data_IF_934495209406
#
_entry.id   IF_934495209406
#
_cell.length_a   1.000
_cell.length_b   1.000
_cell.length_c   1.000
_cell.angle_alpha   90.00
_cell.angle_beta   90.00
_cell.angle_gamma   90.00
#
_symmetry.space_group_name_H-M   'P 1'
#
loop_
_entity.id
_entity.type
_entity.pdbx_description
1 polymer ?
#
# COMPACT_ATOMS: atom_id res chain seq x y z
N UNK A 1 -0.16 -14.07 5.34
CA UNK A 1 -0.17 -13.85 4.01
C UNK A 1 -0.32 -15.28 3.30
N UNK A 2 0.70 -16.18 3.35
CA UNK A 2 0.85 -17.44 2.02
C UNK A 2 0.00 -17.75 1.37
N UNK A 3 -1.37 -18.65 2.43
CA UNK A 3 -2.64 -19.11 2.34
C UNK A 3 -3.18 -18.13 1.19
N UNK A 4 -3.51 -16.82 1.23
CA UNK A 4 -4.19 -16.11 1.01
C UNK A 4 -3.90 -15.99 -1.16
N UNK A 5 -2.59 -15.64 -1.09
CA UNK A 5 -2.01 -15.43 -2.04
C UNK A 5 -2.03 -16.61 -2.68
N UNK A 6 -1.36 -18.12 -2.46
CA UNK A 6 -1.92 -19.56 -2.81
C UNK A 6 -3.20 -19.51 -3.23
N UNK A 7 -4.00 -19.19 -2.26
CA UNK A 7 -5.58 -19.32 -2.83
C UNK A 7 -6.35 -18.63 -4.09
N UNK A 8 -5.94 -17.36 -4.24
CA UNK A 8 -5.59 -16.21 -5.21
C UNK A 8 -5.18 -16.74 -6.94
N UNK A 9 -4.32 -17.66 -6.20
CA UNK A 9 -3.09 -17.79 -8.02
C UNK A 9 -3.98 -19.18 -8.31
N UNK A 10 -4.19 -20.09 -7.70
CA UNK A 10 -4.63 -21.01 -7.70
C UNK A 10 -5.96 -21.27 -8.64
N UNK A 11 -7.05 -19.88 -8.60
CA UNK A 11 -7.92 -19.61 -9.10
C UNK A 11 -8.13 -19.37 -10.69
N UNK A 12 -6.73 -18.27 -10.72
CA UNK A 12 -7.07 -17.51 -12.32
C UNK A 12 -6.29 -18.48 -13.17
N UNK A 13 -6.17 -18.40 -14.24
CA UNK A 13 -6.19 -19.43 -15.30
C UNK A 13 -4.90 -19.20 -15.37
N UNK A 14 -3.99 -20.05 -16.33
CA UNK A 14 -2.35 -19.99 -16.49
C UNK A 14 -2.67 -20.04 -17.67
N UNK A 15 -1.74 -19.15 -18.21
CA UNK A 15 -1.52 -18.57 -20.01
C UNK A 15 -0.28 -17.63 -20.19
N UNK A 16 -0.10 -17.54 -20.79
CA UNK A 16 0.98 -16.89 -21.50
C UNK A 16 0.62 -15.32 -21.79
N UNK A 17 1.23 -14.56 -21.33
CA UNK A 17 0.94 -13.17 -21.09
C UNK A 17 1.99 -12.03 -21.44
N UNK A 18 2.00 -11.07 -22.18
CA UNK A 18 2.77 -10.45 -22.23
C UNK A 18 3.43 -9.56 -20.53
N UNK A 19 5.07 -9.25 -21.12
CA UNK A 19 5.22 -8.35 -20.27
C UNK A 19 4.87 -6.95 -19.33
N UNK A 20 4.17 -6.49 -20.23
CA UNK A 20 2.99 -5.29 -19.67
C UNK A 20 2.20 -5.82 -19.18
N UNK A 21 1.27 -6.48 -19.65
CA UNK A 21 0.45 -7.34 -19.10
C UNK A 21 1.03 -8.19 -17.69
N UNK A 22 1.78 -8.16 -17.73
CA UNK A 22 2.59 -9.11 -16.29
C UNK A 22 1.99 -7.69 -14.69
N UNK A 23 3.26 -6.17 -15.66
CA UNK A 23 3.62 -5.72 -14.69
C UNK A 23 1.81 -4.93 -14.25
N UNK A 24 1.16 -4.71 -15.45
CA UNK A 24 -0.14 -3.93 -15.47
C UNK A 24 -1.16 -4.76 -15.84
N UNK A 25 -1.75 -5.69 -15.24
CA UNK A 25 -2.94 -6.71 -15.47
C UNK A 25 -4.51 -6.18 -15.74
N UNK A 26 -4.78 -6.57 -16.69
CA UNK A 26 -6.07 -5.98 -16.97
C UNK A 26 -7.07 -7.76 -17.51
N UNK A 27 -6.53 -8.68 -17.16
CA UNK A 27 -7.21 -9.61 -17.22
C UNK A 27 -6.51 -11.13 -16.08
N UNK A 28 -7.64 -11.81 -16.46
CA UNK A 28 -7.23 -12.93 -15.29
C UNK A 28 -5.88 -13.68 -14.88
N UNK A 29 -5.62 -14.34 -16.65
CA UNK A 29 -4.67 -14.46 -16.72
C UNK A 29 -3.20 -13.54 -16.23
N UNK A 30 -3.13 -12.40 -16.56
CA UNK A 30 -2.01 -11.61 -16.41
C UNK A 30 -2.18 -10.92 -15.32
N UNK A 31 -3.31 -11.00 -13.83
CA UNK A 31 -3.56 -10.81 -12.80
C UNK A 31 -2.68 -11.93 -11.97
N UNK A 32 -2.67 -13.68 -12.70
CA UNK A 32 -1.80 -14.46 -12.26
C UNK A 32 -0.47 -14.30 -12.46
N UNK A 33 0.03 -13.72 -13.50
CA UNK A 33 1.18 -13.92 -13.68
C UNK A 33 1.98 -12.75 -12.81
N UNK A 34 1.09 -11.58 -12.52
CA UNK A 34 1.76 -10.76 -11.26
C UNK A 34 1.72 -11.06 -10.28
N UNK A 35 1.11 -11.47 -10.05
CA UNK A 35 0.71 -12.41 -8.57
C UNK A 35 1.68 -13.06 -7.94
N UNK A 36 2.48 -13.97 -9.19
CA UNK A 36 3.63 -15.04 -8.56
C UNK A 36 5.14 -14.27 -9.28
N UNK A 37 4.81 -12.95 -9.78
CA UNK A 37 6.31 -12.60 -10.24
C UNK A 37 6.57 -11.67 -9.26
N UNK A 38 5.55 -10.51 -9.36
CA UNK A 38 5.67 -9.13 -8.32
C UNK A 38 5.06 -9.00 -7.10
N UNK A 39 4.11 -9.24 -6.73
CA UNK A 39 3.37 -9.83 -5.68
C UNK A 39 4.28 -9.84 -4.41
N UNK A 40 4.77 -10.41 -4.29
CA UNK A 40 6.06 -10.79 -2.99
C UNK A 40 7.16 -9.61 -3.06
N UNK A 41 7.48 -9.29 -4.41
CA UNK A 41 8.68 -7.86 -4.17
C UNK A 41 7.91 -7.08 -3.82
N UNK A 42 6.79 -6.20 -4.38
CA UNK A 42 6.49 -4.91 -3.33
C UNK A 42 6.14 -5.32 -2.38
N UNK A 43 5.24 -6.76 -1.82
CA UNK A 43 4.86 -6.62 -0.61
C UNK A 43 5.67 -6.74 0.33
N UNK A 44 7.44 -7.03 0.09
CA UNK A 44 8.05 -6.36 1.22
C UNK A 44 8.73 -5.58 1.17
N UNK A 45 8.56 -4.76 0.08
CA UNK A 45 9.05 -3.35 -0.31
C UNK A 45 8.39 -2.36 0.65
N UNK A 46 6.91 -2.59 1.00
CA UNK A 46 6.04 -2.09 1.37
C UNK A 46 6.37 -2.20 2.98
N UNK A 47 6.43 -3.32 3.57
CA UNK A 47 7.19 -3.97 5.03
C UNK A 47 8.82 -3.15 5.15
N UNK A 48 9.40 -3.22 4.55
CA UNK A 48 10.61 -2.93 4.89
C UNK A 48 10.66 -1.41 5.00
N UNK A 49 9.59 -0.74 3.88
CA UNK A 49 9.54 0.78 4.36
C UNK A 49 8.63 1.38 5.31
N UNK A 50 7.87 0.98 5.68
CA UNK A 50 7.12 1.58 6.71
C UNK A 50 7.33 0.24 8.63
N UNK A 51 8.46 -0.47 8.06
CA UNK A 51 8.64 -0.94 9.71
C UNK A 51 9.25 -0.47 10.77
N UNK A 52 10.17 0.65 10.25
CA UNK A 52 10.54 1.76 11.60
C UNK A 52 8.91 2.48 12.23
N UNK A 53 8.30 3.37 10.93
CA UNK A 53 7.09 3.63 11.53
C UNK A 53 5.74 3.19 12.26
N UNK A 54 5.71 1.71 11.89
CA UNK A 54 4.97 1.23 12.31
C UNK A 54 5.37 0.25 14.06
N UNK A 55 6.71 0.03 13.95
CA UNK A 55 7.22 -0.51 15.15
C UNK A 55 7.16 0.94 16.30
N UNK A 56 6.78 1.99 16.02
CA UNK A 56 7.01 3.11 16.54
C UNK A 56 5.73 3.53 17.55
N UNK A 57 6.11 4.25 18.44
CA UNK A 57 5.12 5.01 19.67
C UNK A 57 4.74 5.95 18.70
N UNK A 58 4.42 6.54 17.64
CA UNK A 58 3.77 7.07 17.18
C UNK A 58 2.62 6.35 16.33
N UNK A 59 2.84 5.20 15.80
CA UNK A 59 2.10 4.75 15.33
C UNK A 59 0.86 3.74 16.18
N UNK A 60 1.72 3.12 17.55
CA UNK A 60 1.23 2.41 18.95
C UNK A 60 0.04 3.70 18.97
N UNK A 61 0.11 4.86 19.41
CA UNK A 61 -0.33 5.64 19.64
C UNK A 61 -1.94 5.87 18.73
N UNK A 62 -1.70 5.96 17.51
CA UNK A 62 -2.50 5.80 16.39
C UNK A 62 -3.56 4.41 16.48
N UNK A 63 -3.17 3.26 16.72
CA UNK A 63 -3.06 2.11 17.51
C UNK A 63 -4.54 2.43 18.51
N UNK A 64 -3.74 3.32 19.09
CA UNK A 64 -5.00 3.36 20.59
C UNK A 64 -5.99 4.36 20.51
N UNK A 65 -6.65 4.82 19.29
CA UNK A 65 -7.67 5.28 18.90
C UNK A 65 -8.79 4.61 18.62
N UNK A 66 -8.23 3.06 18.21
CA UNK A 66 -9.61 1.97 17.96
C UNK A 66 -9.33 1.94 16.59
N UNK A 67 -9.11 2.73 15.50
CA UNK A 67 -9.25 3.06 14.04
C UNK A 67 -7.75 2.92 13.30
N UNK A 68 -8.07 2.44 12.24
CA UNK A 68 -6.89 2.30 11.15
C UNK A 68 -7.38 2.75 9.68
N UNK A 69 -6.67 3.72 9.11
CA UNK A 69 -7.82 4.31 7.80
C UNK A 69 -6.38 4.09 6.70
N UNK A 70 -6.61 3.12 5.84
CA UNK A 70 -5.47 3.04 4.97
C UNK A 70 -6.14 3.48 3.54
N UNK A 71 -5.30 4.82 2.76
CA UNK A 71 -5.77 4.96 1.26
C UNK A 71 -4.07 4.38 0.55
N UNK A 72 -4.82 3.27 -0.51
CA UNK A 72 -3.55 2.53 -1.26
C UNK A 72 -4.08 3.19 -2.50
N UNK A 73 -3.30 4.25 -3.51
CA UNK A 73 -3.28 4.60 -5.18
C UNK A 73 -2.31 3.90 -5.54
N UNK A 74 -2.98 3.41 -6.53
CA UNK A 74 -2.14 2.56 -7.67
C UNK A 74 -2.39 1.25 -6.70
N UNK A 75 -2.82 0.88 -6.20
CA UNK A 75 -3.33 -0.43 -4.96
C UNK A 75 -2.62 -1.57 -6.01
N UNK A 76 -2.81 -1.64 -7.13
CA UNK A 76 -2.85 -2.96 -7.71
C UNK A 76 -4.43 -4.11 -7.26
N UNK A 77 -3.60 -5.83 -6.70
CA UNK A 77 -4.33 -6.12 -5.87
C UNK A 77 -4.20 -5.65 -4.56
N UNK A 78 -4.65 -4.60 -3.72
CA UNK A 78 -4.09 -3.81 -2.66
C UNK A 78 -3.07 -4.43 -1.65
N UNK A 79 -1.72 -4.97 -2.61
CA UNK A 79 -0.36 -5.26 -2.09
C UNK A 79 0.11 -4.71 -0.72
N UNK A 80 0.44 -3.02 -1.22
CA UNK A 80 0.88 -2.59 0.24
C UNK A 80 -0.02 -2.23 1.50
N UNK A 81 -1.87 -2.66 1.12
CA UNK A 81 -2.69 -2.65 2.20
C UNK A 81 -2.73 -3.90 2.60
N UNK A 82 -1.94 -4.95 2.09
CA UNK A 82 -1.66 -6.41 2.94
C UNK A 82 -0.34 -6.63 3.49
N UNK A 83 0.64 -5.42 2.92
CA UNK A 83 1.53 -5.56 3.84
C UNK A 83 1.52 -5.04 4.68
N UNK A 84 0.28 -3.72 5.12
CA UNK A 84 0.63 -3.49 6.24
C UNK A 84 -0.33 -3.84 7.28
N UNK A 85 -1.26 -4.79 6.26
CA UNK A 85 -2.41 -5.70 7.18
C UNK A 85 -1.53 -6.71 8.26
N UNK A 86 -0.64 -7.52 7.33
CA UNK A 86 0.11 -8.37 8.09
C UNK A 86 0.91 -7.72 9.76
N UNK A 87 1.50 -6.75 9.00
CA UNK A 87 2.35 -6.10 10.18
C UNK A 87 1.57 -5.92 11.14
N UNK A 88 0.12 -5.30 11.01
CA UNK A 88 -0.74 -4.69 11.93
C UNK A 88 -1.07 -5.92 12.55
N UNK A 89 -1.29 -7.28 12.39
CA UNK A 89 -1.80 -8.19 12.76
C UNK A 89 -0.58 -8.86 13.80
N UNK A 90 0.51 -8.70 13.29
CA UNK A 90 1.71 -9.02 14.50
C UNK A 90 1.86 -8.21 15.34
N UNK A 91 1.71 -7.40 15.35
CA UNK A 91 2.37 -5.90 16.18
C UNK A 91 0.73 -6.33 17.13
N UNK A 92 -0.38 -6.10 16.85
CA UNK A 92 -1.11 -6.82 17.80
C UNK A 92 -1.35 -8.38 18.68
N UNK A 93 -0.65 -8.88 18.03
CA UNK A 93 -0.47 -10.23 18.37
C UNK A 93 0.84 -10.27 19.50
N UNK A 94 2.37 -9.39 19.34
CA UNK A 94 2.71 -8.78 20.26
C UNK A 94 2.01 -8.22 21.56
N UNK A 95 1.31 -7.50 20.89
CA UNK A 95 0.65 -6.39 22.01
C UNK A 95 -0.05 -7.05 23.00
N UNK A 96 -1.07 -8.03 22.54
CA UNK A 96 -2.04 -9.02 23.60
C UNK A 96 -1.31 -10.11 24.05
N UNK A 97 -0.05 -10.90 23.72
CA UNK A 97 0.66 -11.85 24.26
C UNK A 97 1.48 -10.65 25.30
N UNK A 98 2.02 -9.73 25.73
CA UNK A 98 2.36 -8.95 26.44
C UNK A 98 1.57 -7.93 27.45
N UNK A 99 -0.12 -8.65 27.26
CA UNK A 99 -1.23 -7.81 28.17
C UNK A 99 -1.01 -6.07 27.79
N UNK A 100 -0.48 -5.77 26.90
CA UNK A 100 -1.33 -4.47 26.37
C UNK A 100 -2.09 -4.27 25.78
N UNK A 101 -2.92 -5.18 24.51
CA UNK A 101 -4.08 -4.79 23.72
C UNK A 101 -5.24 -5.67 25.06
N UNK A 102 -5.88 -4.49 25.01
CA UNK A 102 -7.07 -5.16 26.44
C UNK A 102 -7.98 -6.41 25.37
N UNK A 103 -8.57 -6.81 26.43
CA UNK A 103 -9.22 -8.52 25.78
C UNK A 103 -10.95 -7.71 25.12
N UNK A 104 -11.23 -8.11 24.08
CA UNK A 104 -12.36 -8.08 23.72
C UNK A 104 -12.52 -6.43 22.85
N UNK A 105 -10.99 -5.79 23.25
CA UNK A 105 -10.73 -4.46 22.11
C UNK A 105 -10.59 -4.97 20.64
N UNK A 106 -11.56 -4.47 19.94
CA UNK A 106 -11.96 -4.59 18.37
C UNK A 106 -11.45 -2.82 17.91
N UNK A 107 -10.12 -3.23 16.93
CA UNK A 107 -10.05 -2.44 15.67
C UNK A 107 -10.26 -2.05 14.53
N UNK A 108 -10.86 -0.88 14.10
CA UNK A 108 -11.72 -1.00 13.12
C UNK A 108 -10.59 -0.58 11.86
N UNK A 109 -10.70 -1.39 11.02
CA UNK A 109 -9.50 -0.75 9.65
C UNK A 109 -10.30 -0.32 8.30
N UNK A 110 -10.34 0.34 7.81
CA UNK A 110 -10.97 1.30 6.80
C UNK A 110 -9.59 0.53 5.34
N UNK A 111 -10.08 0.36 4.41
CA UNK A 111 -9.20 0.59 2.93
C UNK A 111 -10.36 1.68 2.13
N UNK A 112 -9.33 2.21 1.63
CA UNK A 112 -9.96 2.86 0.48
C UNK A 112 -8.70 2.64 -0.60
N UNK A 113 -9.38 1.67 -1.69
CA UNK A 113 -7.80 1.04 -2.79
C UNK A 113 -8.61 2.24 -4.04
N UNK A 114 -7.91 2.42 -4.49
CA UNK A 114 -7.86 3.14 -5.62
C UNK A 114 -6.67 2.78 -7.03
N UNK A 115 -7.68 1.79 -7.64
CA UNK A 115 -6.52 1.67 -8.96
C UNK A 115 -7.83 2.12 -10.67
N UNK A 116 -6.84 2.07 -11.68
CA UNK A 116 -7.21 1.98 -12.63
C UNK A 116 -7.99 0.72 -13.40
N UNK A 117 -7.41 -0.34 -13.25
CA UNK A 117 -7.83 -1.47 -13.09
C UNK A 117 -9.05 -2.26 -12.20
N UNK A 118 -9.94 -2.89 -12.60
CA UNK A 118 -11.04 -3.45 -11.93
C UNK A 118 -10.62 -4.75 -11.80
N UNK A 119 -9.93 -5.31 -12.12
CA UNK A 119 -9.55 -6.88 -12.01
C UNK A 119 -8.82 -6.47 -10.64
N UNK A 120 -7.40 -5.84 -10.64
CA UNK A 120 -6.66 -5.17 -10.05
C UNK A 120 -7.89 -5.21 -8.68
N UNK A 121 -8.79 -4.21 -8.59
CA UNK A 121 -9.72 -4.02 -7.48
C UNK A 121 -10.29 -4.58 -6.86
N UNK A 122 -10.89 -5.75 -7.94
CA UNK A 122 -11.68 -7.27 -7.61
C UNK A 122 -10.95 -7.68 -6.72
N UNK A 123 -9.48 -8.14 -7.13
CA UNK A 123 -8.17 -8.68 -6.72
C UNK A 123 -8.05 -8.61 -5.28
N UNK A 124 -8.01 -7.26 -5.06
CA UNK A 124 -7.25 -6.72 -3.95
C UNK A 124 -7.96 -6.80 -2.43
N UNK A 125 -9.62 -6.30 -3.10
CA UNK A 125 -10.71 -7.22 -2.22
C UNK A 125 -10.96 -8.32 -1.69
N UNK A 126 -11.05 -9.07 -2.69
CA UNK A 126 -10.83 -10.40 -2.13
C UNK A 126 -10.33 -10.84 -1.36
N UNK A 127 -8.69 -10.73 -1.67
CA UNK A 127 -7.24 -11.00 -1.00
C UNK A 127 -7.48 -10.09 0.19
N UNK A 128 -8.25 -9.00 0.50
CA UNK A 128 -8.68 -8.75 2.23
C UNK A 128 -9.53 -9.34 2.60
N UNK A 129 -10.24 -9.24 2.13
CA UNK A 129 -11.49 -10.29 2.62
C UNK A 129 -11.13 -11.73 3.08
N UNK A 130 -10.57 -12.58 2.42
CA UNK A 130 -9.63 -13.86 2.33
C UNK A 130 -9.12 -13.95 3.06
N UNK A 131 -8.11 -12.66 3.75
CA UNK A 131 -7.38 -12.72 4.79
C UNK A 131 -8.01 -12.73 6.16
N UNK A 132 -8.89 -11.79 6.61
CA UNK A 132 -9.51 -11.78 7.56
C UNK A 132 -10.44 -12.85 7.56
N UNK A 133 -11.21 -13.18 6.62
CA UNK A 133 -11.76 -15.00 7.19
C UNK A 133 -10.84 -15.75 7.59
N UNK A 134 -9.63 -15.79 6.46
CA UNK A 134 -8.71 -17.25 7.25
C UNK A 134 -7.88 -16.42 8.33
N UNK A 135 -7.77 -15.21 8.52
CA UNK A 135 -7.55 -14.73 10.48
C UNK A 135 -8.60 -15.39 11.36
N UNK A 136 -9.69 -15.53 11.15
CA UNK A 136 -10.77 -15.69 11.61
C UNK A 136 -10.57 -16.86 12.47
N UNK A 137 -10.61 -18.04 11.50
CA UNK A 137 -10.31 -19.07 11.57
C UNK A 137 -9.57 -19.28 12.56
N UNK A 138 -8.57 -18.73 13.04
CA UNK A 138 -7.42 -19.03 14.00
C UNK A 138 -7.33 -18.22 15.20
N UNK A 139 -8.56 -17.28 15.53
CA UNK A 139 -8.93 -16.97 16.70
C UNK A 139 -7.61 -15.36 16.33
N UNK A 140 -7.74 -14.51 15.29
CA UNK A 140 -6.60 -14.03 14.99
C UNK A 140 -7.46 -12.42 15.04
N UNK A 141 -7.58 -11.96 16.16
CA UNK A 141 -8.00 -10.63 16.45
C UNK A 141 -9.26 -10.27 16.22
N UNK A 142 -9.88 -9.36 17.10
CA UNK A 142 -11.59 -8.66 16.63
C UNK A 142 -11.32 -7.44 15.60
N UNK A 143 -10.84 -7.94 14.31
CA UNK A 143 -10.29 -6.92 13.73
C UNK A 143 -11.79 -6.38 12.48
N UNK A 144 -12.30 -5.79 12.98
CA UNK A 144 -13.61 -5.11 11.83
C UNK A 144 -13.27 -4.01 10.37
N UNK A 145 -13.08 -4.93 9.52
CA UNK A 145 -12.61 -4.36 8.16
C UNK A 145 -13.74 -3.89 7.40
N UNK A 146 -13.27 -2.76 6.99
CA UNK A 146 -14.28 -2.24 5.85
C UNK A 146 -13.87 -1.45 4.37
N UNK A 147 -14.07 -2.15 3.59
CA UNK A 147 -13.48 -1.88 1.78
C UNK A 147 -14.10 -0.53 0.92
N UNK A 148 -13.30 0.17 0.62
CA UNK A 148 -14.18 1.26 -0.21
C UNK A 148 -12.79 1.19 -1.76
N UNK A 149 -13.49 0.95 -2.81
CA UNK A 149 -13.10 0.84 -4.00
C UNK A 149 -13.31 1.88 -5.42
N UNK A 150 -12.02 2.71 -5.92
CA UNK A 150 -12.58 3.79 -6.64
C UNK A 150 -11.63 3.49 -8.14
N UNK A 151 -12.61 2.72 -8.73
CA UNK A 151 -11.49 2.56 -10.60
C UNK A 151 -11.83 3.93 -11.51
N UNK A 152 -10.66 4.85 -10.91
CA UNK A 152 -10.26 6.34 -11.60
C UNK A 152 -8.92 6.10 -11.75
N UNK A 153 -8.00 7.01 -12.40
CA UNK A 153 -7.17 7.45 -12.34
C UNK A 153 -6.93 8.27 -11.62
N UNK A 154 -5.26 8.48 -10.89
CA UNK A 154 -4.94 9.40 -9.92
C UNK A 154 -4.65 10.67 -10.96
N UNK A 155 -4.09 12.09 -10.52
CA UNK A 155 -5.33 12.26 -9.66
C UNK A 155 -6.68 12.94 -9.74
N UNK A 156 -7.78 12.52 -11.15
CA UNK A 156 -8.51 12.48 -11.50
C UNK A 156 -10.07 12.02 -10.40
N UNK A 157 -9.30 11.31 -9.70
CA UNK A 157 -10.31 10.76 -9.04
C UNK A 157 -10.38 11.32 -7.41
N UNK A 158 -9.61 12.79 -6.95
CA UNK A 158 -9.56 13.46 -5.60
C UNK A 158 -10.70 14.06 -5.32
N UNK A 159 -11.95 14.06 -5.43
CA UNK A 159 -13.06 14.24 -5.28
C UNK A 159 -13.64 13.03 -4.61
N UNK A 160 -13.59 11.72 -5.44
CA UNK A 160 -14.09 10.58 -4.82
C UNK A 160 -13.32 9.91 -3.33
N UNK A 161 -11.96 10.39 -3.47
CA UNK A 161 -11.06 10.25 -2.23
C UNK A 161 -11.23 11.00 -1.36
N UNK A 162 -11.64 12.30 -1.11
CA UNK A 162 -12.44 14.07 0.01
C UNK A 162 -13.49 12.81 0.00
N UNK A 163 -14.34 12.55 -0.80
CA UNK A 163 -15.82 11.96 -0.56
C UNK A 163 -15.38 10.94 0.56
N UNK A 164 -15.01 10.17 0.12
CA UNK A 164 -14.60 9.04 1.78
C UNK A 164 -13.70 9.51 2.80
N UNK A 165 -12.62 10.49 3.00
CA UNK A 165 -12.38 10.79 4.28
C UNK A 165 -13.05 11.94 4.81
N UNK A 166 -14.27 12.90 4.27
CA UNK A 166 -15.18 12.69 4.66
C UNK A 166 -16.09 12.32 5.53
N UNK A 167 -16.34 10.60 5.58
CA UNK A 167 -17.05 10.23 6.12
C UNK A 167 -16.51 9.24 7.02
N UNK A 168 -14.95 8.98 6.96
CA UNK A 168 -14.43 7.77 7.71
C UNK A 168 -13.74 8.61 8.63
N UNK A 169 -13.47 9.75 8.10
CA UNK A 169 -12.16 11.09 8.50
C UNK A 169 -10.81 10.90 8.14
N UNK A 170 -10.17 11.09 8.06
CA UNK A 170 -8.18 11.49 7.80
C UNK A 170 -7.89 10.18 7.73
N UNK A 171 -7.11 9.95 6.30
CA UNK A 171 -6.00 8.62 6.62
C UNK A 171 -4.90 8.72 7.61
N UNK A 172 -4.60 7.78 7.56
CA UNK A 172 -3.78 7.74 8.80
C UNK A 172 -2.13 6.94 8.39
N UNK A 173 -2.63 6.29 7.18
CA UNK A 173 -1.65 5.75 6.26
C UNK A 173 -2.12 5.94 4.51
N UNK A 174 -1.17 6.68 3.93
CA UNK A 174 -1.49 6.61 2.49
C UNK A 174 -0.03 6.46 1.62
N UNK A 175 -0.14 5.35 1.15
CA UNK A 175 0.49 4.77 0.10
C UNK A 175 0.22 5.05 -1.39
N UNK A 176 1.44 5.72 -1.93
CA UNK A 176 1.31 5.75 -3.52
C UNK A 176 2.40 5.00 -3.74
N UNK A 177 1.69 3.65 -4.62
CA UNK A 177 2.24 2.99 -5.21
C UNK A 177 2.06 2.88 -6.90
N UNK A 178 3.07 3.29 -7.66
CA UNK A 178 2.81 3.54 -9.13
C UNK A 178 4.40 3.53 -9.90
N UNK A 179 4.41 2.56 -11.15
CA UNK A 179 5.26 3.15 -11.94
C UNK A 179 5.18 4.18 -13.09
N UNK A 180 6.17 5.01 -12.87
CA UNK A 180 5.91 6.28 -13.17
C UNK A 180 6.04 7.08 -14.57
N UNK A 181 5.60 6.02 -15.11
CA UNK A 181 6.22 6.23 -17.23
C UNK A 181 4.77 6.92 -17.24
N UNK A 182 4.09 7.24 -17.24
CA UNK A 182 2.61 7.97 -17.62
C UNK A 182 3.09 9.45 -17.25
N UNK A 183 3.90 9.99 -16.23
CA UNK A 183 4.16 10.74 -16.13
C UNK A 183 5.57 11.56 -16.01
N UNK A 184 6.34 11.18 -16.70
CA UNK A 184 7.98 11.60 -17.46
C UNK A 184 7.77 12.73 -17.85
N UNK A 185 6.22 13.32 -18.61
CA UNK A 185 6.14 14.51 -19.32
C UNK A 185 6.10 15.70 -18.19
N UNK A 186 6.31 16.85 -18.61
CA UNK A 186 6.31 17.97 -17.34
C UNK A 186 5.05 18.31 -16.61
N UNK A 187 4.12 18.87 -18.21
CA UNK A 187 2.50 18.27 -17.83
C UNK A 187 1.59 17.01 -16.51
N UNK A 188 2.26 16.41 -16.93
CA UNK A 188 1.72 14.75 -16.34
C UNK A 188 2.62 14.88 -14.81
N UNK A 189 3.82 15.73 -14.63
CA UNK A 189 4.40 15.71 -13.73
C UNK A 189 4.21 17.01 -12.62
N UNK A 190 3.49 17.84 -13.20
CA UNK A 190 3.09 19.15 -12.25
C UNK A 190 0.97 18.47 -11.69
N UNK A 191 0.88 18.52 -12.88
CA UNK A 191 -0.67 17.16 -12.43
C UNK A 191 -0.29 16.05 -11.45
N UNK A 192 0.48 15.19 -11.51
CA UNK A 192 0.95 14.31 -10.42
C UNK A 192 1.04 15.26 -9.27
N UNK A 193 1.96 16.02 -9.10
CA UNK A 193 2.38 16.81 -7.80
C UNK A 193 0.97 17.53 -7.22
N UNK A 194 0.57 18.19 -7.73
CA UNK A 194 -0.70 19.13 -7.45
C UNK A 194 -1.73 17.54 -7.18
N UNK A 195 -1.55 16.88 -7.60
CA UNK A 195 -2.48 15.55 -6.65
C UNK A 195 -2.03 15.50 -5.35
N UNK A 196 -0.61 14.96 -5.17
CA UNK A 196 -0.21 14.59 -4.18
C UNK A 196 -0.18 15.45 -2.90
N UNK A 197 0.24 16.91 -3.13
CA UNK A 197 -0.04 17.90 -2.00
C UNK A 197 -1.51 17.83 -1.80
N UNK A 198 -2.77 17.62 -2.82
CA UNK A 198 -4.06 17.16 -2.45
C UNK A 198 -4.29 16.35 -1.53
N UNK A 199 -3.55 15.06 -1.63
CA UNK A 199 -3.66 14.04 -0.96
C UNK A 199 -2.91 14.21 0.55
N UNK A 200 -2.00 14.69 0.86
CA UNK A 200 -1.29 15.24 1.80
C UNK A 200 -2.22 16.24 3.01
N UNK A 201 -3.36 16.61 2.74
CA UNK A 201 -4.52 17.78 3.06
C UNK A 201 -5.66 16.23 3.77
N UNK A 202 -5.64 15.04 2.84
CA UNK A 202 -6.62 13.98 3.45
C UNK A 202 -5.66 12.95 4.75
N UNK A 203 -4.69 12.92 5.03
CA UNK A 203 -3.78 12.87 5.90
C UNK A 203 -4.65 13.12 6.80
N UNK A 204 -3.73 12.36 8.27
CA UNK A 204 -4.07 12.50 9.45
C UNK A 204 -2.25 13.18 10.05
N UNK A 205 -2.64 14.36 10.58
CA UNK A 205 -1.49 14.76 11.21
C UNK A 205 -0.47 13.70 11.62
N UNK A 206 -0.88 13.28 12.36
CA UNK A 206 -0.07 11.64 12.88
C UNK A 206 0.42 10.88 12.10
N UNK A 207 -0.52 10.84 11.07
CA UNK A 207 -0.25 9.45 9.87
C UNK A 207 1.26 9.91 9.12
N UNK A 208 1.28 9.21 8.12
CA UNK A 208 2.31 9.00 7.04
C UNK A 208 2.02 8.82 5.84
N UNK A 209 2.52 9.41 4.54
CA UNK A 209 2.50 8.94 3.62
C UNK A 209 3.54 8.33 2.99
N UNK A 210 3.24 6.85 2.42
CA UNK A 210 4.41 6.22 1.66
C UNK A 210 4.25 6.66 0.19
N UNK A 211 5.65 6.62 -0.86
CA UNK A 211 5.86 6.88 -1.83
C UNK A 211 6.43 5.75 -2.43
N UNK A 212 6.38 4.46 -3.03
CA UNK A 212 7.19 3.46 -3.27
C UNK A 212 7.06 3.93 -4.84
N UNK A 213 8.32 3.82 -5.31
CA UNK A 213 8.86 3.40 -6.77
C UNK A 213 9.82 2.27 -6.79
N UNK A 214 9.08 1.58 -8.13
CA UNK A 214 10.00 0.37 -8.20
C UNK A 214 11.06 0.61 -9.45
N UNK A 215 11.84 -0.39 -9.41
CA UNK A 215 13.20 0.52 -10.32
C UNK A 215 13.57 1.21 -11.70
N UNK A 216 12.84 2.73 -11.64
CA UNK A 216 12.68 2.90 -12.93
C UNK A 216 13.05 5.10 -12.03
N UNK A 217 13.95 5.30 -13.09
CA UNK A 217 14.17 7.05 -13.37
C UNK A 217 14.60 7.78 -11.92
N UNK A 218 15.07 7.46 -11.48
CA UNK A 218 16.29 8.26 -9.71
C UNK A 218 16.11 9.24 -10.34
N UNK A 219 15.77 10.26 -11.48
CA UNK A 219 15.60 11.71 -11.73
C UNK A 219 14.57 12.14 -11.55
N UNK A 220 13.92 11.39 -11.95
CA UNK A 220 12.32 11.25 -11.50
C UNK A 220 11.48 11.59 -10.20
N UNK A 221 12.25 10.27 -8.75
CA UNK A 221 11.91 10.42 -7.38
C UNK A 221 12.95 11.19 -7.07
N UNK A 222 13.95 11.73 -7.32
CA UNK A 222 14.57 13.07 -7.19
C UNK A 222 13.95 14.56 -7.06
N UNK A 223 13.27 14.31 -8.48
CA UNK A 223 12.11 15.25 -8.91
C UNK A 223 11.07 15.54 -8.08
N UNK A 224 10.46 14.20 -8.05
CA UNK A 224 9.31 14.19 -6.98
C UNK A 224 9.65 14.42 -5.91
N UNK A 225 10.41 14.27 -4.76
CA UNK A 225 10.62 14.49 -3.43
C UNK A 225 10.85 15.68 -3.16
N UNK A 226 12.05 16.59 -4.21
CA UNK A 226 12.33 17.84 -4.17
C UNK A 226 10.83 18.61 -4.33
N UNK A 227 9.93 18.45 -4.73
CA UNK A 227 8.55 19.09 -5.40
C UNK A 227 7.89 18.74 -4.27
N UNK A 228 8.02 18.28 -3.64
CA UNK A 228 7.14 17.61 -2.33
C UNK A 228 7.85 18.31 -1.28
N UNK A 229 9.18 18.66 -1.41
CA UNK A 229 10.16 19.40 -0.23
C UNK A 229 10.07 18.13 1.25
N UNK A 230 10.70 16.84 -0.10
CA UNK A 230 10.50 15.34 1.17
C UNK A 230 12.34 15.05 0.79
N UNK A 231 12.46 14.01 1.30
CA UNK A 231 13.72 13.26 1.05
C UNK A 231 13.25 12.30 0.20
N UNK A 232 14.19 11.39 -0.62
CA UNK A 232 13.96 10.24 -0.88
C UNK A 232 14.97 9.15 -0.99
N UNK A 233 15.22 7.65 -0.45
CA UNK A 233 16.02 7.22 -0.15
C UNK A 233 16.06 5.93 -0.93
N UNK A 234 17.56 5.63 -1.91
CA UNK A 234 17.05 4.19 -2.35
C UNK A 234 17.67 3.29 -1.52
N UNK A 235 16.70 1.88 -1.77
CA UNK A 235 16.83 0.72 -0.99
C UNK A 235 17.29 -0.16 -1.55
N UNK A 236 17.88 -1.10 -0.92
CA UNK A 236 18.32 -2.54 -1.29
C UNK A 236 17.33 -3.31 -0.16
N UNK A 237 16.69 -4.32 -0.91
CA UNK A 237 15.70 -5.73 -0.10
C UNK A 237 16.38 -6.66 -0.93
N UNK A 238 16.72 -7.55 -0.37
CA UNK A 238 17.67 -8.97 -0.58
C UNK A 238 16.37 -10.01 -0.40
N UNK A 239 16.10 -10.72 -0.94
CA UNK A 239 14.66 -12.29 -0.84
C UNK A 239 15.33 -13.00 -1.30
N UNK A 240 15.06 -14.04 -0.14
CA UNK A 240 15.32 -15.81 -0.21
C UNK A 240 13.97 -15.70 -1.25
N UNK A 241 14.94 -16.48 -3.08
CA UNK A 241 13.51 -17.15 -3.86
C UNK A 241 13.97 -18.04 -3.65
N UNK A 242 12.95 -19.18 -3.22
CA UNK A 242 12.63 -20.94 -3.38
C UNK A 242 12.40 -21.19 -5.05
N UNK A 243 13.46 -21.86 -5.62
CA UNK A 243 12.72 -21.62 -6.98
C UNK A 243 12.07 -22.82 -7.34
N UNK A 244 11.84 -23.72 -8.14
CA UNK A 244 11.33 -25.19 -8.53
C UNK A 244 12.12 -26.25 -8.02
N UNK A 245 13.49 -25.80 -8.29
CA UNK A 245 14.52 -26.65 -8.31
C UNK A 245 15.74 -26.45 -7.34
N UNK A 246 14.74 -26.34 -5.91
CA UNK A 246 15.73 -26.66 -4.67
C UNK A 246 17.13 -26.15 -4.17
N UNK A 247 17.61 -25.20 -5.39
CA UNK A 247 18.54 -24.50 -4.83
C UNK A 247 18.65 -22.98 -4.50
N UNK A 248 19.05 -22.90 -3.42
CA UNK A 248 18.55 -20.90 -2.83
C UNK A 248 18.95 -20.13 -3.69
N UNK A 249 18.02 -19.50 -3.96
CA UNK A 249 18.91 -18.08 -5.03
C UNK A 249 18.16 -17.14 -4.37
N UNK A 250 19.30 -15.96 -3.84
CA UNK A 250 18.83 -14.24 -3.56
C UNK A 250 18.80 -13.97 -4.47
N UNK A 251 17.47 -13.03 -4.84
CA UNK A 251 17.30 -11.70 -5.49
C UNK A 251 17.51 -10.37 -5.09
N UNK A 252 18.40 -9.58 -5.22
CA UNK A 252 18.54 -8.11 -4.70
C UNK A 252 17.54 -7.39 -5.77
N UNK A 253 16.24 -6.73 -4.90
CA UNK A 253 15.93 -5.55 -5.65
C UNK A 253 16.27 -4.08 -5.05
N UNK A 254 16.33 -3.20 -5.91
CA UNK A 254 16.60 -2.02 -6.08
C UNK A 254 15.31 -0.70 -6.39
N UNK A 255 14.79 -0.55 -4.92
CA UNK A 255 13.92 0.73 -5.10
C UNK A 255 14.13 1.82 -4.28
N UNK A 256 12.88 3.13 -4.65
CA UNK A 256 13.33 4.40 -3.84
C UNK A 256 11.62 4.37 -3.24
N UNK A 257 12.21 5.03 -1.96
CA UNK A 257 10.97 4.99 -0.77
C UNK A 257 11.12 6.79 -0.65
N UNK A 258 10.08 6.98 -0.14
CA UNK A 258 9.35 8.64 0.22
C UNK A 258 8.78 8.34 1.32
N UNK A 259 9.15 8.33 2.62
CA UNK A 259 8.17 8.10 3.98
C UNK A 259 8.04 9.50 4.64
N UNK A 260 6.93 9.84 4.37
CA UNK A 260 7.32 11.20 4.97
C UNK A 260 5.79 11.41 6.23
N UNK A 261 5.53 12.67 6.86
CA UNK A 261 4.28 12.83 7.61
C UNK A 261 3.96 14.11 6.56
N UNK A 262 2.79 14.58 6.67
CA UNK A 262 2.02 15.38 6.12
C UNK A 262 2.70 16.93 6.36
N UNK A 263 2.62 17.74 5.95
CA UNK A 263 3.14 19.26 6.66
C UNK A 263 1.84 19.76 6.90
N UNK A 264 2.25 20.40 8.26
CA UNK A 264 1.64 21.08 9.12
C UNK A 264 1.49 22.72 7.80
N UNK A 265 -0.01 23.06 7.40
CA UNK A 265 0.15 24.08 6.59
C UNK A 265 1.14 25.10 6.82
N UNK A 266 1.62 25.42 6.22
CA UNK A 266 2.49 26.23 6.19
C UNK A 266 0.97 27.43 5.19
N UNK A 267 0.35 28.42 6.51
CA UNK A 267 -0.74 29.64 5.84
C UNK A 267 0.57 30.51 4.79
N UNK A 268 0.26 30.10 3.47
CA UNK A 268 0.25 31.23 2.37
C UNK A 268 0.01 32.45 3.21
N UNK A 269 0.57 33.30 3.79
CA UNK A 269 -0.05 35.15 4.04
C UNK A 269 0.36 34.94 2.90
N UNK A 270 -0.92 35.52 1.42
CA UNK A 270 -1.22 36.01 0.33
C UNK A 270 -0.35 37.33 0.95
N UNK A 271 0.77 37.35 0.28
CA UNK A 271 1.16 38.85 -0.20
C UNK A 271 1.15 39.21 -0.93
#
# INVERSE_FOLDING_TARGET
MKSVLTHQVLRLPDSEVSEIGTRYPQSPAEMRAFLVKFFIRHYFQAQHSLFNYMTSNEFLNLLASGKLRILDIGCGPAVASLAITEMLVCILKYLRDAGEWQSGRVLKVTYALNDTSNICLATGQEMLNNYFRFGYRYNLFPIHSRIFTVESAFPRNMIQLRRISCNIGRYDIINFCYFAESYAEKAGFQKLVNGLLEIEKLCNLAGKILILIDQFNEMFTRRLAKALVTSSRKQLLTQYIYPKRGVGDTYTYTYYCCLYAPTREVTVKAS
#
